data_IF_218880962216
#
_entry.id   IF_218880962216
#
_cell.length_a   1.000
_cell.length_b   1.000
_cell.length_c   1.000
_cell.angle_alpha   90.00
_cell.angle_beta   90.00
_cell.angle_gamma   90.00
#
_symmetry.space_group_name_H-M   'P 1'
#
loop_
_entity.id
_entity.type
_entity.pdbx_description
1 polymer ?
#
# COMPACT_ATOMS: atom_id res chain seq x y z
N UNK A 1 -19.08 -5.87 -54.32
CA UNK A 1 -19.30 -5.43 -53.33
C UNK A 1 -19.88 -6.87 -52.35
N UNK A 2 -19.73 -7.92 -52.68
CA UNK A 2 -19.82 -9.04 -51.51
C UNK A 2 -18.19 -9.23 -51.20
N UNK A 3 -17.23 -9.05 -52.31
CA UNK A 3 -16.11 -9.32 -51.83
C UNK A 3 -15.44 -8.48 -50.57
N UNK A 4 -15.70 -6.57 -50.82
CA UNK A 4 -15.64 -5.74 -49.81
C UNK A 4 -16.24 -5.89 -48.20
N UNK A 5 -17.70 -6.86 -48.41
CA UNK A 5 -18.38 -7.11 -46.99
C UNK A 5 -17.50 -8.30 -46.01
N UNK A 6 -17.34 -9.25 -46.87
CA UNK A 6 -16.66 -10.33 -46.92
C UNK A 6 -14.84 -9.82 -46.00
N UNK A 7 -14.58 -9.08 -46.75
CA UNK A 7 -12.74 -8.70 -46.21
C UNK A 7 -12.90 -7.83 -44.76
N UNK A 8 -13.74 -6.85 -44.96
CA UNK A 8 -14.36 -6.16 -43.38
C UNK A 8 -14.50 -6.54 -42.78
N UNK A 9 -15.16 -7.87 -43.26
CA UNK A 9 -15.41 -8.39 -42.09
C UNK A 9 -14.63 -9.93 -41.13
N UNK A 10 -13.72 -9.98 -42.24
CA UNK A 10 -12.16 -11.12 -41.63
C UNK A 10 -11.29 -9.90 -41.05
N UNK A 11 -11.15 -8.78 -41.11
CA UNK A 11 -10.19 -8.01 -40.86
C UNK A 11 -10.59 -7.72 -39.83
N UNK A 12 -11.85 -7.10 -38.79
CA UNK A 12 -12.22 -7.19 -37.67
C UNK A 12 -11.82 -8.30 -37.12
N UNK A 13 -12.43 -9.68 -37.35
CA UNK A 13 -11.96 -10.74 -36.58
C UNK A 13 -10.85 -10.64 -36.43
N UNK A 14 -9.64 -10.48 -37.52
CA UNK A 14 -8.44 -11.05 -37.05
C UNK A 14 -7.68 -9.38 -36.10
N UNK A 15 -8.60 -8.17 -36.33
CA UNK A 15 -8.06 -7.05 -35.29
C UNK A 15 -8.66 -7.55 -33.68
N UNK A 16 -9.73 -8.03 -33.42
CA UNK A 16 -10.71 -8.90 -32.54
C UNK A 16 -9.30 -9.81 -31.51
N UNK A 17 -9.06 -10.67 -32.18
CA UNK A 17 -8.14 -11.84 -32.30
C UNK A 17 -6.78 -11.53 -31.79
N UNK A 18 -6.72 -10.47 -32.22
CA UNK A 18 -5.05 -9.34 -31.76
C UNK A 18 -5.42 -8.86 -30.80
N UNK A 19 -6.55 -8.47 -30.17
CA UNK A 19 -6.90 -7.47 -29.14
C UNK A 19 -6.76 -8.34 -27.97
N UNK A 20 -7.61 -9.66 -28.16
CA UNK A 20 -8.24 -10.51 -27.21
C UNK A 20 -6.92 -11.01 -26.59
N UNK A 21 -5.99 -11.39 -27.22
CA UNK A 21 -4.47 -12.35 -27.14
C UNK A 21 -3.98 -11.43 -26.27
N UNK A 22 -3.77 -10.01 -26.58
CA UNK A 22 -3.02 -8.92 -25.48
C UNK A 22 -3.83 -8.51 -24.38
N UNK A 23 -4.90 -8.59 -24.37
CA UNK A 23 -5.58 -8.16 -22.85
C UNK A 23 -5.97 -9.54 -22.38
N UNK A 24 -5.89 -11.16 -22.93
CA UNK A 24 -5.54 -12.60 -21.68
C UNK A 24 -5.10 -12.07 -20.33
N UNK A 25 -3.65 -11.16 -20.73
CA UNK A 25 -2.47 -10.86 -19.83
C UNK A 25 -3.24 -9.66 -18.40
N UNK A 26 -4.19 -9.21 -19.13
CA UNK A 26 -4.75 -7.61 -18.40
C UNK A 26 -6.11 -8.36 -17.67
N UNK A 27 -6.40 -8.38 -16.23
CA UNK A 27 -7.30 -8.64 -15.53
C UNK A 27 -8.24 -7.42 -15.21
N UNK A 28 -7.72 -5.86 -14.98
CA UNK A 28 -8.29 -4.99 -15.08
C UNK A 28 -9.15 -4.60 -15.68
N UNK A 29 -9.02 -4.68 -17.10
CA UNK A 29 -10.47 -4.33 -17.86
C UNK A 29 -10.80 -5.16 -18.57
N UNK A 30 -11.89 -5.58 -18.72
CA UNK A 30 -13.59 -6.38 -19.40
C UNK A 30 -13.08 -6.23 -20.43
N UNK A 31 -13.62 -7.25 -21.31
CA UNK A 31 -13.66 -7.24 -23.11
C UNK A 31 -15.07 -7.04 -23.20
N UNK A 32 -15.92 -7.19 -22.32
CA UNK A 32 -17.36 -7.75 -22.44
C UNK A 32 -17.97 -5.91 -21.77
N UNK A 33 -19.36 -5.60 -22.62
CA UNK A 33 -20.08 -4.84 -22.17
C UNK A 33 -20.75 -4.66 -21.29
N UNK A 34 -20.90 -3.19 -20.67
CA UNK A 34 -21.60 -3.62 -18.88
C UNK A 34 -22.31 -4.81 -18.59
N UNK A 35 -23.24 -4.77 -19.30
CA UNK A 35 -24.43 -5.91 -18.93
C UNK A 35 -23.68 -7.23 -18.86
N UNK A 36 -22.74 -7.51 -19.34
CA UNK A 36 -21.97 -9.07 -19.42
C UNK A 36 -20.83 -8.96 -18.68
N UNK A 37 -20.19 -7.99 -18.02
CA UNK A 37 -19.33 -7.84 -17.15
C UNK A 37 -19.31 -9.10 -16.21
N UNK A 38 -20.35 -9.39 -15.54
CA UNK A 38 -20.19 -10.68 -14.72
C UNK A 38 -19.98 -12.07 -15.18
N UNK A 39 -19.96 -12.31 -16.65
CA UNK A 39 -19.44 -13.43 -17.04
C UNK A 39 -18.29 -13.47 -17.31
N UNK A 40 -17.36 -12.72 -17.31
CA UNK A 40 -15.88 -12.42 -17.24
C UNK A 40 -15.49 -12.83 -16.16
N UNK A 41 -14.71 -14.28 -15.54
CA UNK A 41 -14.61 -15.19 -14.23
C UNK A 41 -13.18 -14.12 -14.41
N UNK A 42 -12.45 -13.69 -15.01
CA UNK A 42 -11.30 -13.15 -15.01
C UNK A 42 -11.10 -11.56 -14.18
N UNK A 43 -12.24 -11.05 -14.96
CA UNK A 43 -12.50 -9.50 -14.31
C UNK A 43 -13.20 -9.57 -12.94
N UNK A 44 -14.02 -10.98 -12.80
CA UNK A 44 -15.12 -10.62 -11.54
C UNK A 44 -14.31 -11.13 -10.61
N UNK A 45 -13.50 -11.97 -10.75
CA UNK A 45 -12.11 -12.76 -9.86
C UNK A 45 -11.38 -11.72 -9.27
N UNK A 46 -10.98 -11.05 -10.06
CA UNK A 46 -9.79 -9.61 -9.74
C UNK A 46 -10.07 -8.44 -8.89
N UNK A 47 -11.98 -7.95 -9.61
CA UNK A 47 -12.31 -7.05 -8.43
C UNK A 47 -13.13 -7.42 -7.36
N UNK A 48 -13.05 -9.16 -7.07
CA UNK A 48 -13.37 -8.91 -5.97
C UNK A 48 -12.16 -9.59 -5.25
N UNK A 49 -10.73 -9.63 -5.28
CA UNK A 49 -9.48 -9.52 -5.00
C UNK A 49 -9.02 -8.30 -4.61
N UNK A 50 -9.44 -7.16 -5.02
CA UNK A 50 -9.28 -5.86 -5.03
C UNK A 50 -10.34 -5.41 -3.80
N UNK A 51 -11.33 -5.90 -3.81
CA UNK A 51 -12.62 -5.39 -2.81
C UNK A 51 -11.65 -6.13 -1.17
N UNK A 52 -11.44 -7.11 -1.77
CA UNK A 52 -11.12 -7.93 -0.11
C UNK A 52 -9.93 -7.01 0.24
N UNK A 53 -8.95 -6.82 -0.74
CA UNK A 53 -7.42 -6.72 -0.26
C UNK A 53 -7.73 -4.86 0.24
N UNK A 54 -8.61 -4.11 -0.51
CA UNK A 54 -9.50 -2.91 0.25
C UNK A 54 -9.82 -2.73 1.50
N UNK A 55 -10.81 -3.96 1.80
CA UNK A 55 -11.26 -3.83 3.21
C UNK A 55 -10.48 -4.35 4.18
N UNK A 56 -8.94 -5.48 3.91
CA UNK A 56 -8.53 -5.89 4.97
C UNK A 56 -7.82 -4.44 5.28
N UNK A 57 -6.76 -4.48 4.18
CA UNK A 57 -5.84 -2.87 4.24
C UNK A 57 -6.26 -1.65 4.33
N UNK A 58 -7.44 -1.62 4.36
CA UNK A 58 -7.93 0.29 5.09
C UNK A 58 -6.96 0.68 5.66
N UNK A 59 -6.69 1.81 5.15
CA UNK A 59 -5.35 2.88 5.61
C UNK A 59 -6.12 3.22 7.11
N UNK A 60 -7.26 4.00 6.70
CA UNK A 60 -7.92 4.49 7.51
C UNK A 60 -8.51 3.55 9.18
N UNK A 61 -8.17 2.18 9.18
CA UNK A 61 -8.36 1.43 10.13
C UNK A 61 -6.85 0.98 10.62
N UNK A 62 -5.96 1.18 10.18
CA UNK A 62 -4.51 0.80 9.92
C UNK A 62 -4.07 1.78 11.01
N UNK A 63 -4.72 3.16 10.50
CA UNK A 63 -4.19 4.39 11.37
C UNK A 63 -4.78 4.70 12.82
N UNK A 64 -5.86 3.91 12.95
CA UNK A 64 -6.74 4.02 13.94
C UNK A 64 -6.61 3.39 15.04
N UNK A 65 -6.03 1.93 14.13
CA UNK A 65 -5.89 0.58 15.47
C UNK A 65 -4.71 0.85 15.71
N UNK A 66 -3.65 1.45 14.93
CA UNK A 66 -2.09 2.10 15.31
C UNK A 66 -1.95 3.13 16.69
N UNK A 67 -2.89 4.09 16.28
CA UNK A 67 -3.18 5.28 17.56
C UNK A 67 -3.81 4.49 18.56
N UNK A 68 -4.57 3.90 18.97
CA UNK A 68 -4.86 3.20 20.02
C UNK A 68 -3.99 2.07 20.41
N UNK A 69 -3.24 1.50 19.96
CA UNK A 69 -2.07 0.66 20.27
C UNK A 69 -0.98 1.58 20.85
N UNK A 70 -0.57 2.38 20.40
CA UNK A 70 0.07 3.19 20.86
C UNK A 70 0.46 4.14 22.15
N UNK A 71 -1.04 4.55 22.43
CA UNK A 71 -1.59 5.22 23.27
C UNK A 71 -1.60 4.02 24.66
N UNK A 72 -1.83 2.52 24.69
CA UNK A 72 -1.87 1.60 25.45
C UNK A 72 -0.27 1.50 26.35
N UNK A 73 0.64 1.61 25.34
CA UNK A 73 2.16 1.16 25.48
C UNK A 73 3.03 2.58 26.26
N UNK A 74 2.18 4.00 26.00
CA UNK A 74 3.04 5.20 26.63
C UNK A 74 2.02 5.76 27.97
N UNK A 75 2.13 4.59 28.96
CA UNK A 75 2.20 4.87 30.55
C UNK A 75 3.91 5.09 30.61
N UNK A 76 4.63 5.59 29.70
CA UNK A 76 6.02 6.02 30.24
C UNK A 76 5.50 7.86 31.07
N UNK A 77 6.01 7.14 32.52
CA UNK A 77 5.78 8.40 32.73
C UNK A 77 6.17 9.52 32.23
N UNK A 78 5.98 10.73 32.99
CA UNK A 78 6.56 12.18 32.15
C UNK A 78 7.99 12.50 33.25
N UNK A 79 9.23 11.47 32.80
CA UNK A 79 10.28 11.57 33.29
C UNK A 79 10.38 13.36 34.04
N UNK A 80 10.25 13.34 35.57
CA UNK A 80 10.20 14.70 36.31
C UNK A 80 11.56 15.31 36.27
N UNK A 81 12.12 14.32 35.41
CA UNK A 81 14.08 14.77 35.20
C UNK A 81 14.19 16.42 34.16
N UNK A 82 13.13 16.60 33.00
CA UNK A 82 13.21 17.94 32.31
C UNK A 82 13.20 19.28 33.17
N UNK A 83 12.41 19.51 34.23
CA UNK A 83 12.26 20.90 34.80
C UNK A 83 13.71 21.07 35.94
N UNK A 84 14.42 20.05 36.06
CA UNK A 84 15.71 19.71 36.87
C UNK A 84 17.01 20.81 36.09
N UNK A 85 17.35 20.50 34.81
CA UNK A 85 17.81 20.54 33.38
C UNK A 85 17.95 21.95 33.59
N UNK A 86 16.45 22.64 32.97
CA UNK A 86 16.51 23.97 32.50
C UNK A 86 16.91 25.13 33.42
N UNK A 87 16.67 24.59 34.96
CA UNK A 87 17.24 25.49 36.33
C UNK A 87 18.69 25.58 36.30
N UNK A 88 19.22 25.01 35.67
CA UNK A 88 21.09 24.92 36.20
C UNK A 88 21.73 25.18 34.82
N UNK A 89 20.89 25.62 33.82
CA UNK A 89 21.71 25.68 32.28
C UNK A 89 21.76 27.39 32.44
N UNK A 90 21.38 28.02 33.33
CA UNK A 90 21.59 29.54 33.21
C UNK A 90 22.58 30.18 34.06
N UNK A 91 22.98 28.78 34.98
CA UNK A 91 24.21 29.16 35.54
C UNK A 91 25.89 28.70 35.35
N UNK A 92 26.14 28.34 34.44
CA UNK A 92 27.59 27.78 34.23
C UNK A 92 27.89 27.64 33.03
N UNK A 93 28.51 28.65 32.81
CA UNK A 93 29.45 28.72 31.39
C UNK A 93 31.30 28.14 31.93
N UNK A 94 30.94 26.60 31.36
CA UNK A 94 32.45 26.20 31.72
C UNK A 94 32.19 24.73 30.75
N UNK A 95 33.12 24.21 29.66
CA UNK A 95 33.83 23.32 28.95
C UNK A 95 33.75 22.09 28.83
N UNK A 96 33.52 21.51 28.04
CA UNK A 96 33.36 19.57 27.83
C UNK A 96 32.52 18.80 27.66
N UNK A 97 32.16 18.75 26.32
CA UNK A 97 33.11 17.31 25.43
C UNK A 97 33.05 16.17 26.02
N UNK A 98 32.16 15.34 25.13
CA UNK A 98 31.77 14.23 24.88
C UNK A 98 30.61 13.59 23.99
N UNK A 99 30.93 13.47 22.91
CA UNK A 99 30.61 12.57 21.77
C UNK A 99 30.15 11.13 22.34
N UNK A 100 28.91 10.86 22.56
CA UNK A 100 28.22 9.35 22.95
C UNK A 100 27.24 8.85 21.22
N UNK A 101 28.42 9.01 20.40
CA UNK A 101 27.94 8.35 18.79
C UNK A 101 28.39 6.95 19.31
N UNK A 102 28.10 5.96 20.11
CA UNK A 102 28.60 4.55 19.91
C UNK A 102 27.42 3.25 20.73
N UNK A 103 27.31 2.55 19.85
CA UNK A 103 27.21 1.06 19.90
C UNK A 103 25.77 0.32 20.43
N UNK A 104 24.75 -0.09 19.59
CA UNK A 104 23.97 -1.01 19.99
C UNK A 104 23.83 -2.03 18.81
N UNK A 105 25.08 -2.76 18.40
CA UNK A 105 24.97 -4.13 17.97
C UNK A 105 25.08 -5.27 18.99
N UNK A 106 24.09 -6.49 18.49
CA UNK A 106 24.59 -7.59 18.53
C UNK A 106 23.33 -7.36 20.21
N UNK A 107 22.25 -8.38 20.23
CA UNK A 107 21.89 -9.16 20.87
C UNK A 107 21.27 -10.65 20.43
N UNK A 108 22.07 -11.41 20.06
CA UNK A 108 22.64 -12.24 19.94
C UNK A 108 21.75 -13.62 20.85
N UNK A 109 21.25 -14.87 20.40
CA UNK A 109 20.65 -16.05 21.66
C UNK A 109 19.61 -15.93 22.39
N UNK A 110 18.71 -16.26 22.03
CA UNK A 110 18.24 -17.75 22.42
C UNK A 110 17.00 -18.46 21.80
#
# INVERSE_FOLDING_TARGET
HLITSIAMAFSRFVMLAGVAMVYVVRLDTTLLPPGLQAYDPGYVSFMASVLLAHRHQNPVWRGFVHAFLHQKGDCRQPDKHSWAETLCAHHGKGHAHADCSRGRTRAQMR
#
